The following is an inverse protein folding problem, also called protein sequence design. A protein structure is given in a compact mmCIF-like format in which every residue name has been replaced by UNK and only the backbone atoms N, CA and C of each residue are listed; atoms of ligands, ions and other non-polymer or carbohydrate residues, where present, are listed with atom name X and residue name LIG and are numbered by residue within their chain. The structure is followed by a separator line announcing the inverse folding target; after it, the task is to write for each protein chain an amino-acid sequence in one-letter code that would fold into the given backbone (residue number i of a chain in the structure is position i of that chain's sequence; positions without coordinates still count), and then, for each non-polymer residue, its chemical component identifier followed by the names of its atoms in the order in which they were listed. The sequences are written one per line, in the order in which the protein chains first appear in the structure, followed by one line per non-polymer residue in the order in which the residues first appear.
data_IF_387566189933
#
_entry.id   IF_387566189933
#
_cell.length_a   1.000
_cell.length_b   1.000
_cell.length_c   1.000
_cell.angle_alpha   90.00
_cell.angle_beta   90.00
_cell.angle_gamma   90.00
#
_symmetry.space_group_name_H-M   'P 1'
#
loop_
_entity.id
_entity.type
_entity.pdbx_description
1 polymer ?
#
# COMPACT_ATOMS: atom_id res chain seq x y z
N UNK A 1 41.48 -4.00 -85.47
CA UNK A 1 40.12 -3.62 -85.45
C UNK A 1 39.09 -3.52 -84.45
N UNK A 2 38.59 -2.65 -84.05
CA UNK A 2 36.91 -2.55 -83.02
C UNK A 2 37.09 -3.71 -82.52
N UNK A 3 36.71 -3.61 -81.40
CA UNK A 3 35.77 -3.94 -80.15
C UNK A 3 35.89 -3.64 -78.70
N UNK A 4 34.04 -3.21 -78.83
CA UNK A 4 33.86 -2.17 -77.54
C UNK A 4 34.20 -3.17 -76.11
N UNK A 5 34.60 -2.25 -75.00
CA UNK A 5 33.87 -2.93 -73.83
C UNK A 5 33.32 -1.73 -73.29
N UNK A 6 32.06 -2.60 -73.27
CA UNK A 6 30.80 -1.82 -72.12
C UNK A 6 31.17 -2.00 -70.84
N UNK A 7 30.60 -1.15 -70.06
CA UNK A 7 30.30 -0.41 -68.84
C UNK A 7 29.01 -1.15 -68.65
N UNK A 8 29.43 -1.90 -66.71
CA UNK A 8 28.29 -2.10 -66.23
C UNK A 8 28.95 -1.55 -64.77
N UNK A 9 28.43 -0.59 -64.07
CA UNK A 9 28.38 0.19 -62.98
C UNK A 9 27.19 -0.50 -62.04
N UNK A 10 27.73 -1.18 -61.37
CA UNK A 10 26.75 -1.89 -60.33
C UNK A 10 26.99 -0.84 -59.21
N UNK A 11 25.15 0.14 -59.19
CA UNK A 11 25.26 0.71 -58.01
C UNK A 11 24.29 0.05 -56.59
N UNK A 12 25.28 0.25 -55.97
CA UNK A 12 24.62 -0.66 -54.57
C UNK A 12 23.69 0.26 -54.31
N UNK A 13 22.15 -0.01 -53.48
CA UNK A 13 21.36 0.81 -52.87
C UNK A 13 21.71 0.89 -51.49
N UNK A 14 22.21 2.02 -50.35
CA UNK A 14 21.97 2.77 -49.75
C UNK A 14 21.13 2.56 -49.14
N UNK A 15 20.39 1.27 -48.16
CA UNK A 15 19.09 1.23 -47.62
C UNK A 15 18.88 2.00 -46.15
N UNK A 16 18.94 3.22 -46.27
CA UNK A 16 18.15 3.95 -45.50
C UNK A 16 16.93 3.55 -44.80
N UNK A 17 17.56 2.77 -43.48
CA UNK A 17 16.70 2.63 -42.01
C UNK A 17 15.95 3.53 -41.80
N UNK A 18 14.77 4.21 -42.16
CA UNK A 18 13.93 5.01 -41.57
C UNK A 18 13.17 4.24 -40.33
N UNK A 19 13.92 4.58 -38.74
CA UNK A 19 13.54 4.27 -38.38
C UNK A 19 11.56 4.74 -37.81
N UNK A 20 11.04 4.06 -37.93
CA UNK A 20 9.66 4.73 -37.48
C UNK A 20 9.72 4.72 -35.51
N UNK A 21 10.02 6.07 -35.40
CA UNK A 21 9.69 6.40 -34.18
C UNK A 21 7.90 5.90 -34.01
N UNK A 22 7.65 4.67 -33.22
CA UNK A 22 6.13 4.35 -32.66
C UNK A 22 5.47 6.02 -32.02
N UNK A 23 3.85 6.29 -32.77
CA UNK A 23 3.58 7.21 -31.66
C UNK A 23 3.14 7.29 -30.60
N UNK A 24 3.70 7.84 -29.83
CA UNK A 24 3.47 7.55 -27.73
C UNK A 24 1.88 7.66 -28.10
N UNK A 25 1.50 6.31 -27.55
CA UNK A 25 -0.09 6.37 -27.10
C UNK A 25 -0.39 7.70 -26.36
N UNK A 26 -1.40 8.19 -26.55
CA UNK A 26 -2.22 9.11 -25.88
C UNK A 26 -1.85 9.32 -24.22
N UNK A 27 -1.27 9.85 -23.89
CA UNK A 27 -0.81 9.91 -22.31
C UNK A 27 -2.30 10.56 -21.90
N UNK A 28 -2.74 9.81 -20.70
CA UNK A 28 -4.04 10.04 -20.42
C UNK A 28 -3.85 11.04 -18.31
N UNK A 29 -4.22 11.98 -18.52
CA UNK A 29 -4.39 12.16 -17.14
C UNK A 29 -4.69 11.01 -15.81
N UNK A 30 -3.89 10.30 -15.06
CA UNK A 30 -3.87 10.51 -13.37
C UNK A 30 -4.33 11.25 -12.48
N UNK A 31 -5.65 11.69 -12.90
CA UNK A 31 -6.08 12.94 -11.58
C UNK A 31 -6.06 11.67 -10.09
N UNK A 32 -5.61 13.22 -9.39
CA UNK A 32 -4.90 12.24 -7.83
C UNK A 32 -4.63 13.43 -6.73
N UNK A 33 -5.58 13.22 -5.55
CA UNK A 33 -4.99 13.76 -4.48
C UNK A 33 -4.27 12.61 -3.59
N UNK A 34 -3.23 13.14 -2.74
CA UNK A 34 -1.90 11.88 -2.46
C UNK A 34 -1.31 12.64 -1.39
N UNK A 35 -0.74 11.77 -0.44
CA UNK A 35 0.09 12.23 0.72
C UNK A 35 1.79 11.43 0.49
N UNK A 36 2.85 11.87 0.36
CA UNK A 36 3.74 11.39 1.03
C UNK A 36 4.39 12.13 2.41
N UNK A 37 4.61 11.04 3.18
CA UNK A 37 5.40 11.40 4.79
C UNK A 37 6.03 11.01 5.71
N UNK A 38 6.89 11.22 5.94
CA UNK A 38 7.47 10.42 7.41
C UNK A 38 6.91 10.63 8.90
N UNK A 39 6.77 9.55 9.91
CA UNK A 39 6.64 9.95 11.06
C UNK A 39 7.95 10.37 11.45
N UNK A 40 7.72 11.76 12.66
CA UNK A 40 9.11 11.47 13.20
C UNK A 40 9.59 11.20 14.27
N UNK A 41 8.87 10.29 14.90
CA UNK A 41 8.85 9.30 16.01
C UNK A 41 9.01 8.11 15.32
N UNK A 42 8.38 7.18 14.87
CA UNK A 42 8.86 5.91 14.55
C UNK A 42 9.79 5.77 13.14
N UNK A 43 10.00 6.97 12.70
CA UNK A 43 10.88 7.18 11.41
C UNK A 43 10.08 6.77 10.20
N UNK A 44 9.26 5.67 10.20
CA UNK A 44 8.52 5.11 9.10
C UNK A 44 7.76 6.18 7.68
N UNK A 45 7.89 5.75 6.75
CA UNK A 45 7.42 6.39 5.34
C UNK A 45 6.60 5.94 4.88
N UNK A 46 5.69 6.69 4.39
CA UNK A 46 4.32 6.66 3.67
C UNK A 46 4.10 7.20 2.62
N UNK A 47 3.03 6.63 1.81
CA UNK A 47 2.46 7.09 0.64
C UNK A 47 1.36 7.13 0.78
N UNK A 48 0.23 7.37 0.24
CA UNK A 48 -1.63 7.47 0.39
C UNK A 48 -2.23 8.09 -0.80
N UNK A 49 -3.03 7.67 -1.21
CA UNK A 49 -3.54 8.27 -2.73
C UNK A 49 -4.82 7.61 -2.71
N UNK A 50 -5.59 8.69 -3.51
CA UNK A 50 -6.99 8.04 -4.19
C UNK A 50 -7.29 8.72 -5.35
N UNK A 51 -7.85 8.24 -6.62
CA UNK A 51 -7.69 8.83 -7.84
C UNK A 51 -9.13 8.16 -8.40
N UNK A 52 -9.99 8.79 -9.34
CA UNK A 52 -10.95 8.26 -10.56
C UNK A 52 -10.24 7.76 -11.61
N UNK A 53 -9.24 6.53 -11.13
CA UNK A 53 -8.08 5.82 -12.15
C UNK A 53 -8.60 4.37 -11.97
N UNK A 54 -8.67 3.34 -12.93
CA UNK A 54 -8.42 1.92 -12.39
C UNK A 54 -7.02 1.71 -11.93
N UNK A 55 -7.40 1.08 -10.68
CA UNK A 55 -5.88 1.04 -10.36
C UNK A 55 -4.72 1.83 -10.15
N UNK A 56 -5.21 2.49 -9.27
CA UNK A 56 -4.10 3.93 -9.14
C UNK A 56 -2.60 3.23 -8.15
N UNK A 57 -2.46 2.03 -7.27
CA UNK A 57 -1.78 1.27 -6.38
C UNK A 57 -0.48 0.81 -7.35
N UNK A 58 -0.45 0.68 -7.82
CA UNK A 58 1.00 0.25 -8.69
C UNK A 58 1.93 1.50 -9.81
N UNK A 59 1.38 2.61 -9.31
CA UNK A 59 1.59 3.72 -10.55
C UNK A 59 2.36 5.01 -9.77
N UNK A 60 1.14 5.34 -8.54
CA UNK A 60 1.70 6.30 -8.01
C UNK A 60 2.29 6.65 -6.12
N UNK A 61 2.21 5.24 -5.30
CA UNK A 61 2.52 5.40 -3.99
C UNK A 61 4.16 4.52 -4.38
N UNK A 62 4.89 4.82 -4.17
CA UNK A 62 6.35 4.34 -3.75
C UNK A 62 7.04 4.65 -2.46
N UNK A 63 7.73 3.85 -1.91
CA UNK A 63 8.81 3.73 -0.97
C UNK A 63 9.34 2.72 -0.40
N UNK A 64 10.52 2.79 0.29
CA UNK A 64 11.61 1.95 0.49
C UNK A 64 12.02 2.34 1.88
N UNK A 65 12.48 1.29 3.08
CA UNK A 65 12.53 1.23 3.91
C UNK A 65 14.10 2.05 3.76
N UNK A 66 14.29 2.89 4.86
CA UNK A 66 15.70 2.99 5.24
C UNK A 66 16.14 4.11 3.97
N UNK A 67 15.18 4.66 2.95
CA UNK A 67 15.36 5.72 1.76
C UNK A 67 14.64 6.28 1.47
N UNK A 68 13.19 6.21 1.35
CA UNK A 68 12.57 7.70 1.13
C UNK A 68 10.88 6.77 0.78
N UNK A 69 10.18 8.11 0.18
CA UNK A 69 9.02 7.91 -0.07
C UNK A 69 8.56 8.67 -1.34
N UNK A 70 7.97 8.30 -2.87
CA UNK A 70 7.35 9.03 -3.77
C UNK A 70 6.02 8.89 -3.70
N UNK A 71 5.79 10.05 -4.61
CA UNK A 71 4.26 9.97 -5.00
C UNK A 71 4.55 10.48 -6.31
N UNK A 72 3.69 10.40 -7.81
CA UNK A 72 4.07 10.47 -9.05
C UNK A 72 2.56 10.54 -9.48
N UNK A 73 1.70 11.53 -9.75
CA UNK A 73 1.01 11.72 -10.30
C UNK A 73 0.53 12.96 -11.46
N UNK A 74 -0.92 13.09 -12.18
CA UNK A 74 -1.41 13.62 -12.87
C UNK A 74 -1.15 12.86 -14.23
N UNK A 75 -0.19 13.46 -15.39
CA UNK A 75 0.33 12.82 -16.06
C UNK A 75 1.70 12.09 -15.77
N UNK A 76 1.52 11.03 -14.87
CA UNK A 76 2.38 10.03 -14.53
C UNK A 76 3.58 10.15 -15.42
N UNK A 77 4.56 9.62 -14.65
CA UNK A 77 6.05 9.47 -15.14
C UNK A 77 6.07 8.14 -14.21
N UNK A 78 5.97 7.18 -14.75
CA UNK A 78 6.43 6.06 -13.32
C UNK A 78 8.00 5.86 -12.77
N UNK A 79 8.57 6.16 -13.47
CA UNK A 79 10.25 5.81 -13.69
C UNK A 79 10.75 6.81 -12.44
N UNK A 80 9.41 8.34 -12.29
CA UNK A 80 10.10 9.45 -11.27
C UNK A 80 10.06 8.60 -9.11
N UNK A 81 9.00 7.25 -9.59
CA UNK A 81 9.27 6.43 -8.33
C UNK A 81 10.69 5.60 -7.86
N UNK A 82 10.84 4.60 -8.86
CA UNK A 82 12.21 3.96 -8.37
C UNK A 82 13.28 4.53 -8.56
N UNK A 83 13.48 5.69 -9.45
CA UNK A 83 14.82 7.05 -9.24
C UNK A 83 14.76 7.66 -8.61
N UNK A 84 13.46 8.27 -8.47
CA UNK A 84 13.88 8.82 -7.09
C UNK A 84 14.38 8.36 -5.34
N UNK A 85 14.13 6.86 -5.27
CA UNK A 85 14.32 5.98 -4.33
C UNK A 85 15.81 5.47 -4.84
N UNK A 86 16.11 5.43 -6.17
CA UNK A 86 17.34 5.31 -6.24
C UNK A 86 18.37 6.13 -5.73
N UNK A 87 18.20 7.97 -6.71
CA UNK A 87 18.94 8.70 -6.07
C UNK A 87 18.89 9.16 -4.36
N UNK A 88 18.01 8.79 -3.75
CA UNK A 88 18.13 8.68 -2.33
C UNK A 88 18.60 8.21 -1.73
N UNK A 89 18.95 6.39 -2.10
CA UNK A 89 19.83 5.35 -1.41
C UNK A 89 21.06 5.93 -1.91
N UNK A 90 21.43 6.20 -2.99
CA UNK A 90 22.56 6.83 -3.48
C UNK A 90 23.17 8.04 -2.30
N UNK A 91 22.45 8.39 -1.50
CA UNK A 91 23.06 9.52 -0.57
C UNK A 91 21.99 11.28 -0.98
N UNK A 92 21.55 10.82 -2.49
CA UNK A 92 20.70 12.50 -2.31
C UNK A 92 19.68 12.56 -1.39
N UNK A 93 19.28 13.89 -1.29
CA UNK A 93 18.22 14.27 -0.58
C UNK A 93 16.91 14.44 -1.41
N UNK A 94 15.63 13.89 -0.73
CA UNK A 94 14.44 14.17 -1.72
C UNK A 94 14.51 15.39 -2.64
N UNK A 95 15.30 16.77 -2.20
CA UNK A 95 14.86 17.98 -3.25
C UNK A 95 16.28 17.97 -4.46
N UNK A 96 17.32 16.86 -3.65
CA UNK A 96 18.17 16.65 -4.95
C UNK A 96 17.56 15.94 -6.06
N UNK A 97 16.84 14.93 -5.85
CA UNK A 97 16.47 13.84 -6.34
C UNK A 97 15.56 14.35 -7.27
N UNK A 98 14.47 14.96 -6.70
CA UNK A 98 13.00 15.75 -7.30
C UNK A 98 13.81 16.52 -8.63
N UNK A 99 14.88 17.56 -7.88
CA UNK A 99 15.11 18.65 -8.99
C UNK A 99 15.94 17.82 -10.34
N UNK A 100 16.44 17.00 -9.57
CA UNK A 100 17.60 16.09 -11.17
C UNK A 100 16.19 15.49 -11.79
N UNK A 101 15.35 14.81 -11.76
CA UNK A 101 14.26 14.15 -12.38
C UNK A 101 13.97 15.17 -13.16
N UNK A 102 13.29 15.97 -12.14
CA UNK A 102 12.55 17.09 -13.35
C UNK A 102 13.13 18.24 -14.40
N UNK A 103 14.39 18.45 -13.97
CA UNK A 103 14.80 19.51 -14.72
C UNK A 103 15.68 18.50 -16.13
N UNK A 104 15.70 17.05 -15.98
CA UNK A 104 16.03 16.30 -17.55
C UNK A 104 14.41 15.75 -18.22
N UNK A 105 13.21 16.09 -17.53
CA UNK A 105 12.15 15.72 -17.98
C UNK A 105 11.39 17.02 -18.32
N UNK A 106 11.33 16.38 -20.31
CA UNK A 106 10.70 17.99 -20.97
C UNK A 106 9.36 17.80 -20.55
N UNK A 107 8.71 17.26 -20.46
CA UNK A 107 6.78 16.98 -19.79
C UNK A 107 6.96 17.37 -18.23
N UNK A 108 7.90 17.58 -17.55
CA UNK A 108 7.82 18.70 -16.76
C UNK A 108 6.73 19.24 -16.33
N UNK A 109 6.19 19.85 -17.08
CA UNK A 109 4.89 20.84 -17.09
C UNK A 109 3.41 20.47 -16.84
N UNK A 110 3.53 18.59 -17.39
CA UNK A 110 2.31 18.25 -17.35
C UNK A 110 2.42 17.24 -15.70
N UNK A 111 3.70 17.40 -14.98
CA UNK A 111 4.19 15.92 -13.88
C UNK A 111 3.39 16.55 -12.77
N UNK A 112 3.26 16.14 -11.60
CA UNK A 112 3.05 16.23 -10.10
C UNK A 112 3.60 15.06 -9.52
N UNK A 113 4.33 16.07 -8.59
CA UNK A 113 5.50 14.77 -7.82
C UNK A 113 5.91 15.35 -6.75
N UNK A 114 5.74 14.28 -5.22
CA UNK A 114 6.23 14.49 -3.90
C UNK A 114 7.18 13.26 -3.50
N UNK A 115 8.28 14.43 -2.81
CA UNK A 115 9.16 13.21 -2.41
C UNK A 115 9.78 13.32 -0.98
N UNK A 116 9.94 12.58 -0.10
CA UNK A 116 10.31 12.61 1.23
C UNK A 116 11.48 11.66 1.84
N UNK A 117 12.69 12.21 2.19
CA UNK A 117 13.73 10.97 2.97
C UNK A 117 13.77 10.66 4.18
N UNK A 118 14.41 9.97 4.32
CA UNK A 118 14.54 9.66 5.53
C UNK A 118 15.18 10.49 6.71
N UNK A 119 15.52 11.42 6.45
CA UNK A 119 15.66 12.86 7.18
C UNK A 119 14.65 13.99 7.75
N UNK A 120 13.40 13.28 6.30
CA UNK A 120 12.41 14.17 6.25
C UNK A 120 12.07 15.20 5.64
N UNK A 121 13.19 15.81 5.08
CA UNK A 121 13.71 16.63 4.16
C UNK A 121 12.11 16.25 2.71
N UNK A 122 11.51 17.37 2.46
CA UNK A 122 10.41 17.38 1.30
C UNK A 122 10.76 18.45 0.14
N UNK A 123 10.54 17.73 -1.29
CA UNK A 123 10.06 18.17 -2.13
C UNK A 123 8.86 17.54 -3.23
N UNK A 124 7.90 18.70 -3.66
CA UNK A 124 7.00 18.60 -4.34
C UNK A 124 7.52 19.80 -5.94
N UNK A 125 6.71 19.00 -7.15
CA UNK A 125 6.40 20.06 -7.90
C UNK A 125 4.95 19.57 -8.35
N UNK A 126 4.06 20.75 -8.52
CA UNK A 126 3.20 20.98 -9.55
C UNK A 126 3.64 21.89 -11.01
N UNK A 127 3.63 21.00 -12.17
CA UNK A 127 3.70 21.61 -13.25
C UNK A 127 2.81 21.91 -13.82
N UNK A 128 3.18 23.38 -14.41
CA UNK A 128 2.08 24.49 -15.05
C UNK A 128 0.91 24.30 -15.59
N UNK A 129 1.07 23.44 -16.05
CA UNK A 129 -0.01 22.46 -17.47
C UNK A 129 -0.82 21.21 -16.61
N UNK A 130 -0.51 20.88 -15.37
CA UNK A 130 -1.58 20.33 -14.42
C UNK A 130 -3.16 20.56 -14.66
N UNK A 131 -4.05 19.84 -14.82
CA UNK A 131 -5.21 20.08 -15.13
C UNK A 131 -5.64 21.01 -13.85
N UNK A 132 -5.88 22.15 -13.75
CA UNK A 132 -6.63 23.14 -12.14
C UNK A 132 -8.13 22.21 -12.00
N UNK A 133 -8.29 22.05 -11.20
CA UNK A 133 -7.36 22.95 -9.47
C UNK A 133 -6.11 21.97 -8.85
N UNK A 134 -5.14 22.64 -9.46
CA UNK A 134 -3.90 21.86 -9.44
C UNK A 134 -2.64 22.00 -8.53
N UNK A 135 -1.90 21.99 -7.02
CA UNK A 135 -1.31 22.20 -6.12
C UNK A 135 -1.13 21.36 -5.04
N UNK A 136 0.17 21.92 -4.35
CA UNK A 136 0.89 20.75 -3.22
C UNK A 136 0.90 22.16 -2.24
N UNK A 137 1.18 21.48 -0.51
CA UNK A 137 1.42 22.20 0.22
C UNK A 137 2.57 21.27 1.36
N UNK A 138 3.65 21.55 1.19
CA UNK A 138 4.77 20.68 2.14
C UNK A 138 4.64 21.47 3.59
N UNK A 139 4.83 20.34 4.47
CA UNK A 139 5.14 20.88 5.47
C UNK A 139 5.87 19.83 6.16
N UNK A 140 6.04 20.04 7.56
CA UNK A 140 7.10 19.32 7.90
C UNK A 140 7.07 18.04 8.10
N UNK A 141 7.93 17.14 7.38
CA UNK A 141 8.27 16.01 6.23
C UNK A 141 6.89 15.04 6.17
N UNK A 142 6.41 15.89 5.15
CA UNK A 142 5.68 15.84 4.39
C UNK A 142 4.90 16.61 3.04
N UNK A 143 3.54 16.13 2.59
CA UNK A 143 3.57 17.08 1.60
C UNK A 143 2.75 16.03 0.78
N UNK A 144 1.03 17.27 0.58
CA UNK A 144 0.34 16.45 -0.13
C UNK A 144 -0.14 17.76 -1.41
N UNK A 145 -0.46 16.70 -2.02
CA UNK A 145 -0.57 16.88 -3.95
C UNK A 145 -2.11 16.67 -4.26
N UNK A 146 -2.78 17.61 -5.44
CA UNK A 146 -3.97 17.07 -5.94
C UNK A 146 -3.47 18.18 -7.35
N UNK A 147 -4.64 17.17 -7.90
CA UNK A 147 -4.31 18.36 -9.55
C UNK A 147 -6.17 17.59 -9.78
N UNK A 148 -6.53 18.29 -10.94
CA UNK A 148 -8.36 18.24 -11.05
C UNK A 148 -9.10 17.96 -9.98
N UNK A 149 -8.98 18.85 -9.10
CA UNK A 149 -9.77 18.50 -7.77
C UNK A 149 -10.94 19.60 -8.19
N UNK A 150 -11.97 19.30 -7.52
CA UNK A 150 -13.09 20.16 -7.64
C UNK A 150 -13.07 21.38 -7.07
N UNK A 151 -12.14 21.79 -6.33
CA UNK A 151 -11.67 22.90 -5.01
C UNK A 151 -10.25 23.27 -4.91
N UNK A 152 -9.83 24.21 -5.39
CA UNK A 152 -8.09 24.83 -4.62
C UNK A 152 -7.68 24.18 -3.45
N UNK A 153 -9.00 24.11 -2.44
CA UNK A 153 -9.39 24.34 -1.23
C UNK A 153 -8.71 22.42 -0.37
N UNK A 154 -8.55 21.75 -1.64
CA UNK A 154 -8.61 20.19 -1.39
C UNK A 154 -6.85 20.20 -0.53
N UNK A 155 -6.21 20.77 -0.87
CA UNK A 155 -4.35 20.33 -0.33
C UNK A 155 -4.18 21.04 0.48
N UNK A 156 -4.64 21.96 1.13
CA UNK A 156 -4.83 23.16 2.62
C UNK A 156 -5.90 22.42 3.52
N UNK A 157 -6.70 21.63 3.29
CA UNK A 157 -7.68 20.76 4.22
C UNK A 157 -6.93 19.39 4.25
N UNK A 158 -6.38 18.98 3.49
CA UNK A 158 -5.42 17.69 3.33
C UNK A 158 -4.03 17.80 4.87
N UNK A 159 -3.65 18.70 4.62
CA UNK A 159 -2.50 19.32 5.59
C UNK A 159 -3.10 19.75 6.76
N UNK A 160 -4.26 20.15 7.22
CA UNK A 160 -4.82 20.75 8.18
C UNK A 160 -5.13 19.24 8.74
N UNK A 161 -5.75 18.64 8.36
CA UNK A 161 -6.30 17.35 8.78
C UNK A 161 -4.80 15.93 9.13
N UNK A 162 -4.41 16.23 8.35
CA UNK A 162 -2.43 15.25 8.37
C UNK A 162 -1.91 15.77 10.28
N UNK A 163 -1.90 17.30 10.26
CA UNK A 163 -1.44 17.86 11.18
C UNK A 163 -1.83 18.03 12.52
N UNK A 164 -3.50 17.57 12.36
CA UNK A 164 -4.26 17.65 13.31
C UNK A 164 -4.83 16.24 14.24
N UNK A 165 -4.27 15.00 13.02
CA UNK A 165 -4.83 14.01 13.39
C UNK A 165 -3.77 13.36 14.59
N UNK A 166 -4.59 12.51 15.03
CA UNK A 166 -3.57 11.48 16.34
C UNK A 166 -3.61 10.08 16.09
N UNK A 167 -2.60 9.67 16.60
CA UNK A 167 -2.24 8.41 16.25
C UNK A 167 -1.24 7.87 15.41
N UNK A 168 -0.57 6.55 14.62
CA UNK A 168 0.24 6.01 13.77
C UNK A 168 0.03 6.83 13.01
N UNK A 169 1.29 6.88 11.65
CA UNK A 169 1.25 6.85 10.64
C UNK A 169 -0.05 6.51 9.45
N UNK A 170 -0.58 5.54 9.69
CA UNK A 170 -1.67 4.73 8.53
C UNK A 170 -2.92 6.26 8.88
N UNK A 171 -2.90 6.00 10.13
CA UNK A 171 -4.08 6.98 10.55
C UNK A 171 -4.17 7.98 9.64
N UNK A 172 -3.27 9.14 10.47
CA UNK A 172 -2.85 10.34 9.60
C UNK A 172 -2.93 10.68 8.27
N UNK A 173 -2.19 9.40 7.43
CA UNK A 173 -2.36 9.25 6.44
C UNK A 173 -3.79 9.30 5.85
N UNK A 174 -4.98 8.35 6.35
CA UNK A 174 -6.08 7.90 5.69
C UNK A 174 -6.73 9.54 6.50
N UNK A 175 -7.03 9.98 6.92
CA UNK A 175 -7.79 11.33 7.76
C UNK A 175 -7.10 12.24 6.62
N UNK A 176 -5.86 12.19 5.87
CA UNK A 176 -5.86 13.52 5.15
C UNK A 176 -6.49 13.06 3.96
N UNK A 177 -6.68 11.90 3.46
CA UNK A 177 -7.46 11.07 2.26
C UNK A 177 -8.90 11.96 2.10
N UNK A 178 -9.65 11.46 3.28
CA UNK A 178 -10.72 11.83 3.99
C UNK A 178 -11.04 13.40 3.83
N UNK A 179 -10.39 14.54 4.53
CA UNK A 179 -9.91 15.54 4.35
C UNK A 179 -10.23 15.87 2.52
N UNK A 180 -9.41 14.91 2.14
CA UNK A 180 -9.35 16.04 0.71
C UNK A 180 -10.95 15.45 0.10
N UNK A 181 -11.39 14.66 0.32
CA UNK A 181 -12.93 13.54 -0.19
C UNK A 181 -14.22 14.36 0.04
N UNK A 182 -14.03 14.73 1.37
CA UNK A 182 -14.67 15.99 2.09
C UNK A 182 -14.82 17.49 1.54
N UNK A 183 -13.62 17.82 0.70
CA UNK A 183 -13.88 19.19 -0.05
C UNK A 183 -13.90 18.65 -1.38
N UNK A 184 -14.50 17.71 -2.13
CA UNK A 184 -15.04 17.25 -2.96
C UNK A 184 -14.06 16.71 -4.01
N UNK A 185 -12.42 16.38 -3.72
CA UNK A 185 -11.56 15.40 -4.24
C UNK A 185 -11.54 15.59 -5.81
N UNK A 186 -11.09 14.74 -6.30
CA UNK A 186 -11.16 14.30 -7.56
C UNK A 186 -12.76 14.90 -8.61
N UNK A 187 -12.74 15.76 -10.00
CA UNK A 187 -13.50 16.04 -10.11
C UNK A 187 -14.38 15.04 -10.92
N UNK A 188 -14.14 14.22 -11.15
CA UNK A 188 -14.51 13.26 -11.93
C UNK A 188 -15.73 12.35 -10.98
N UNK A 189 -15.34 12.54 -9.63
CA UNK A 189 -15.49 11.63 -8.73
C UNK A 189 -14.19 10.37 -7.87
N UNK A 190 -14.39 9.34 -7.87
CA UNK A 190 -14.05 8.21 -7.14
C UNK A 190 -14.03 6.42 -7.36
N UNK A 191 -12.71 6.05 -7.46
CA UNK A 191 -12.50 4.57 -8.30
C UNK A 191 -11.59 3.91 -7.83
N UNK A 192 -10.47 3.87 -7.21
CA UNK A 192 -9.31 3.53 -6.58
C UNK A 192 -8.55 4.01 -5.48
N UNK A 193 -8.53 3.44 -5.04
CA UNK A 193 -7.09 4.34 -3.55
C UNK A 193 -5.91 3.16 -3.17
N UNK A 194 -4.64 3.64 -2.77
CA UNK A 194 -4.02 3.19 -2.04
C UNK A 194 -2.98 3.56 -0.96
N UNK A 195 -2.52 2.55 0.16
CA UNK A 195 -1.75 2.90 0.96
C UNK A 195 -0.45 2.09 1.01
N UNK A 196 0.82 2.60 0.98
CA UNK A 196 2.11 1.82 1.54
C UNK A 196 3.01 2.96 2.43
N UNK A 197 2.86 1.67 3.02
CA UNK A 197 4.04 2.24 4.40
C UNK A 197 4.69 1.42 4.81
N UNK A 198 6.53 1.83 5.05
CA UNK A 198 7.44 1.13 4.91
C UNK A 198 8.50 1.31 6.54
N UNK A 199 9.02 0.50 7.13
CA UNK A 199 9.33 0.83 8.43
C UNK A 199 10.57 1.94 8.31
N UNK A 200 10.92 2.56 9.03
CA UNK A 200 11.98 4.02 9.17
C UNK A 200 13.73 3.16 8.90
N UNK A 201 13.72 1.87 9.39
CA UNK A 201 15.02 0.99 9.39
C UNK A 201 14.75 -0.19 8.27
N UNK A 202 15.29 -0.18 7.27
CA UNK A 202 15.98 -1.49 6.55
C UNK A 202 16.28 -2.79 6.58
N UNK A 203 15.44 -3.62 7.13
CA UNK A 203 16.12 -4.81 7.85
C UNK A 203 16.55 -5.55 6.96
N UNK A 204 16.63 -5.17 5.66
CA UNK A 204 17.08 -6.07 4.19
C UNK A 204 15.95 -7.76 3.92
N UNK A 205 15.14 -7.39 4.37
CA UNK A 205 13.80 -8.14 3.90
C UNK A 205 12.96 -7.28 3.52
N UNK A 206 12.66 -7.05 2.25
CA UNK A 206 11.43 -5.91 1.93
C UNK A 206 10.01 -6.36 2.32
N UNK A 207 9.75 -7.79 2.46
CA UNK A 207 8.78 -8.55 3.05
C UNK A 207 8.09 -7.95 4.54
N UNK A 208 8.84 -7.86 5.15
CA UNK A 208 8.91 -7.47 7.19
C UNK A 208 8.87 -5.56 7.22
N UNK A 209 9.49 -5.39 5.63
CA UNK A 209 9.85 -3.67 5.86
C UNK A 209 8.28 -2.75 5.64
N UNK A 210 7.88 -3.74 4.74
CA UNK A 210 6.27 -3.20 3.96
C UNK A 210 5.49 -3.51 5.09
N UNK A 211 5.10 -2.34 5.96
CA UNK A 211 3.81 -2.44 6.83
C UNK A 211 2.48 -2.64 6.67
N UNK A 212 2.65 -1.79 5.47
CA UNK A 212 1.25 -1.52 4.91
C UNK A 212 1.55 -1.84 3.23
N UNK A 213 0.54 -2.54 2.83
CA UNK A 213 0.47 -2.34 0.96
C UNK A 213 -0.80 -2.69 0.65
N UNK A 214 -1.72 -2.11 0.84
CA UNK A 214 -3.49 -2.35 0.53
C UNK A 214 -3.30 -1.27 -0.59
N UNK A 215 -5.07 -1.72 -1.88
CA UNK A 215 -4.93 -1.49 -2.67
C UNK A 215 -6.48 -1.52 -2.78
N UNK A 216 -7.46 -0.67 -2.74
CA UNK A 216 -8.45 -0.62 -3.77
C UNK A 216 -8.78 -0.23 -4.78
N UNK A 217 -8.77 -1.49 -6.02
CA UNK A 217 -8.49 -1.26 -7.33
C UNK A 217 -9.18 -0.68 -7.95
N UNK A 218 -11.14 -0.99 -7.52
CA UNK A 218 -11.87 -0.18 -7.63
C UNK A 218 -13.14 -0.65 -6.62
N UNK A 219 -13.56 0.60 -6.52
CA UNK A 219 -14.72 0.68 -5.58
C UNK A 219 -15.67 1.73 -5.33
N UNK A 220 -16.69 1.88 -5.28
CA UNK A 220 -17.64 3.16 -5.26
C UNK A 220 -17.25 4.61 -4.23
N UNK A 221 -16.69 3.70 -3.59
CA UNK A 221 -16.14 5.00 -2.12
C UNK A 221 -14.95 4.15 -1.70
N UNK A 222 -13.86 4.38 -2.31
CA UNK A 222 -12.55 3.93 -2.15
C UNK A 222 -11.71 4.16 -0.98
N UNK A 223 -11.86 5.03 -0.62
CA UNK A 223 -10.74 5.72 0.82
C UNK A 223 -11.85 4.88 2.02
N UNK A 224 -12.94 4.80 2.05
CA UNK A 224 -13.86 4.06 3.05
C UNK A 224 -13.15 2.21 3.33
N UNK A 225 -13.39 2.17 2.32
CA UNK A 225 -12.84 0.52 1.84
C UNK A 225 -11.22 0.02 2.08
N UNK A 226 -10.44 1.34 2.05
CA UNK A 226 -8.81 1.17 2.34
C UNK A 226 -8.76 1.04 3.54
N UNK A 227 -9.34 1.99 4.29
CA UNK A 227 -9.66 2.28 5.83
C UNK A 227 -9.80 0.94 6.89
N UNK A 228 -11.56 0.57 6.07
CA UNK A 228 -11.84 -1.19 6.48
C UNK A 228 -10.29 -1.90 6.24
N UNK A 229 -9.70 -1.86 4.78
CA UNK A 229 -8.77 -2.82 4.73
C UNK A 229 -7.36 -2.26 6.11
N UNK A 230 -7.03 -1.13 5.74
CA UNK A 230 -6.19 -0.76 7.51
C UNK A 230 -6.32 -1.79 8.48
N UNK A 231 -8.27 -1.49 9.04
CA UNK A 231 -8.37 -2.23 9.98
C UNK A 231 -8.20 -3.77 9.92
N UNK A 232 -8.11 -4.18 9.28
CA UNK A 232 -7.97 -5.73 8.93
C UNK A 232 -6.96 -6.16 8.87
N UNK A 233 -5.64 -5.09 8.15
CA UNK A 233 -4.00 -5.43 8.38
C UNK A 233 -3.69 -5.30 9.85
N UNK A 234 -4.26 -4.46 10.77
CA UNK A 234 -3.99 -4.35 11.98
C UNK A 234 -4.38 -4.95 12.65
N UNK A 235 -5.38 -6.17 12.70
CA UNK A 235 -6.07 -7.26 13.06
C UNK A 235 -4.80 -8.75 13.05
N UNK A 236 -4.49 -8.32 11.50
CA UNK A 236 -3.74 -9.59 11.34
C UNK A 236 -2.10 -9.22 11.88
N UNK A 237 -1.21 -7.79 12.20
CA UNK A 237 -0.81 -7.78 12.71
C UNK A 237 -0.69 -8.26 14.02
N UNK A 238 -1.52 -8.06 15.11
CA UNK A 238 -1.68 -8.23 16.25
C UNK A 238 -1.73 -9.71 16.25
N UNK A 239 -2.46 -10.18 15.52
CA UNK A 239 -2.52 -11.90 15.61
C UNK A 239 -0.84 -12.48 15.47
N UNK A 240 -0.08 -12.20 14.34
CA UNK A 240 0.95 -12.43 14.56
C UNK A 240 1.85 -11.91 15.29
N UNK A 241 1.31 -11.14 16.24
CA UNK A 241 2.37 -10.82 17.29
C UNK A 241 2.28 -11.87 18.40
N UNK A 242 0.53 -12.04 18.52
CA UNK A 242 0.28 -13.18 19.81
C UNK A 242 0.99 -14.54 19.27
N UNK A 243 0.93 -14.70 18.37
CA UNK A 243 1.73 -16.27 17.16
C UNK A 243 3.22 -16.13 17.73
N UNK A 244 4.01 -14.70 17.79
CA UNK A 244 5.70 -14.78 18.37
C UNK A 244 5.88 -14.63 19.39
N UNK A 245 4.99 -13.58 20.52
CA UNK A 245 4.77 -13.65 21.62
C UNK A 245 4.47 -15.43 22.39
N UNK A 246 3.63 -16.00 21.75
CA UNK A 246 3.38 -17.42 22.27
C UNK A 246 4.33 -18.42 21.98
N UNK A 247 5.09 -18.33 20.65
CA UNK A 247 6.39 -19.05 20.28
C UNK A 247 7.34 -18.99 21.27
N UNK A 248 7.79 -17.48 21.92
CA UNK A 248 8.33 -17.21 22.74
C UNK A 248 8.48 -17.27 24.04
N UNK A 249 7.06 -18.03 24.43
CA UNK A 249 6.86 -18.36 25.99
C UNK A 249 5.99 -16.96 26.84
N UNK A 250 5.79 -15.90 26.21
CA UNK A 250 5.37 -15.15 26.71
C UNK A 250 3.50 -14.90 26.75
N UNK A 251 3.32 -16.10 27.54
CA UNK A 251 1.67 -16.22 27.07
C UNK A 251 0.86 -15.27 27.17
N UNK A 252 0.92 -14.59 28.47
CA UNK A 252 -0.15 -13.29 28.83
C UNK A 252 0.39 -12.21 27.73
N UNK A 253 1.00 -11.74 27.26
CA UNK A 253 1.18 -11.13 26.23
C UNK A 253 0.76 -11.87 25.07
N UNK A 254 1.33 -12.71 24.77
CA UNK A 254 0.22 -13.29 23.73
C UNK A 254 -1.48 -13.67 23.46
N UNK A 255 -1.81 -13.81 24.73
CA UNK A 255 -3.50 -13.42 24.74
C UNK A 255 -4.06 -12.08 25.00
N UNK A 256 -3.03 -11.63 25.39
CA UNK A 256 -3.55 -9.90 25.06
C UNK A 256 -3.35 -9.17 23.88
N UNK A 257 -2.85 -9.98 23.09
CA UNK A 257 -2.15 -9.50 21.57
C UNK A 257 -3.94 -10.42 20.71
N UNK A 258 -4.22 -11.39 21.19
CA UNK A 258 -5.32 -12.55 20.69
C UNK A 258 -6.32 -11.67 21.08
N UNK A 259 -6.39 -10.97 22.16
CA UNK A 259 -7.92 -10.24 22.30
C UNK A 259 -7.62 -9.10 21.51
N UNK A 260 -6.82 -8.31 22.04
CA UNK A 260 -6.78 -7.04 20.53
C UNK A 260 -7.08 -6.95 19.35
N UNK A 261 -6.47 -8.51 18.48
CA UNK A 261 -6.97 -8.85 17.27
C UNK A 261 -8.27 -9.10 17.02
N UNK A 262 -8.50 -10.11 17.72
CA UNK A 262 -10.14 -10.21 18.02
C UNK A 262 -11.31 -9.17 17.91
N UNK A 263 -10.95 -8.27 18.35
CA UNK A 263 -11.61 -6.96 18.71
C UNK A 263 -11.49 -5.56 17.86
N UNK A 264 -10.14 -5.80 16.74
CA UNK A 264 -10.33 -4.60 16.31
C UNK A 264 -10.84 -4.40 14.73
N UNK A 265 -11.55 -5.76 14.57
CA UNK A 265 -12.77 -6.17 13.37
C UNK A 265 -13.57 -6.85 14.12
N UNK A 266 -14.75 -7.38 13.54
CA UNK A 266 -16.16 -8.29 13.81
C UNK A 266 -15.41 -9.72 12.96
N UNK A 267 -16.24 -10.42 13.55
CA UNK A 267 -15.69 -12.19 13.18
C UNK A 267 -15.55 -11.77 11.62
N UNK A 268 -16.65 -11.41 11.52
CA UNK A 268 -17.40 -11.10 10.26
C UNK A 268 -16.90 -11.03 8.94
N UNK A 269 -15.64 -9.72 9.21
CA UNK A 269 -14.80 -9.14 8.61
C UNK A 269 -13.22 -10.12 8.59
N UNK A 270 -13.39 -11.19 8.53
CA UNK A 270 -12.36 -12.34 8.51
C UNK A 270 -13.17 -13.50 8.00
N UNK A 271 -14.27 -13.52 8.11
CA UNK A 271 -15.55 -15.12 7.80
C UNK A 271 -14.99 -15.90 9.21
N UNK A 272 -14.34 -15.21 10.26
CA UNK A 272 -14.18 -15.97 11.81
C UNK A 272 -12.39 -16.84 11.65
N UNK A 273 -11.99 -16.12 10.48
CA UNK A 273 -10.85 -17.00 10.51
C UNK A 273 -9.57 -16.19 11.51
N UNK A 274 -10.03 -14.83 12.38
CA UNK A 274 -9.27 -14.09 13.28
C UNK A 274 -9.08 -15.45 14.37
N UNK A 275 -10.22 -15.38 15.35
CA UNK A 275 -10.78 -16.17 15.92
C UNK A 275 -10.40 -17.79 15.95
N UNK A 276 -10.47 -18.16 14.72
CA UNK A 276 -10.48 -19.54 14.53
C UNK A 276 -8.70 -19.61 14.75
N UNK A 277 -7.83 -19.21 14.38
CA UNK A 277 -6.54 -19.03 14.31
C UNK A 277 -5.85 -19.35 15.89
N UNK A 278 -6.14 -18.56 16.80
CA UNK A 278 -6.02 -18.16 18.17
C UNK A 278 -6.91 -19.60 18.92
N UNK A 279 -7.80 -20.21 18.62
CA UNK A 279 -8.21 -21.32 19.14
C UNK A 279 -7.66 -22.56 18.98
N UNK A 280 -7.06 -22.36 17.49
CA UNK A 280 -5.91 -23.62 17.30
C UNK A 280 -4.42 -23.38 17.81
N UNK A 281 -4.15 -22.25 18.63
CA UNK A 281 -2.89 -22.17 18.70
C UNK A 281 -3.03 -23.00 20.42
N UNK A 282 -4.20 -22.28 20.73
CA UNK A 282 -4.58 -22.43 22.55
C UNK A 282 -4.71 -24.34 22.41
N UNK A 283 -5.68 -24.90 21.57
CA UNK A 283 -5.66 -26.60 21.30
C UNK A 283 -4.36 -27.01 21.05
N UNK A 284 -3.25 -26.75 20.74
CA UNK A 284 -2.09 -26.96 20.27
C UNK A 284 -1.46 -27.35 21.18
N UNK A 285 -1.26 -26.33 21.96
CA UNK A 285 -0.87 -25.97 23.35
C UNK A 285 -1.46 -26.82 24.46
N UNK A 286 -2.60 -27.31 24.47
CA UNK A 286 -2.99 -28.24 25.53
C UNK A 286 -4.48 -27.19 26.38
N UNK A 287 -4.52 -26.04 25.93
CA UNK A 287 -5.04 -24.81 26.50
C UNK A 287 -7.12 -25.25 25.65
N UNK A 288 -7.38 -26.50 26.37
CA UNK A 288 -8.76 -27.33 25.32
C UNK A 288 -9.52 -26.07 25.64
N UNK A 289 -9.80 -25.68 26.89
CA UNK A 289 -11.40 -25.05 27.41
C UNK A 289 -11.31 -23.75 27.30
N UNK A 290 -10.16 -22.81 26.79
CA UNK A 290 -9.92 -21.75 26.54
C UNK A 290 -9.71 -21.17 25.04
N UNK A 291 -9.44 -22.23 24.48
CA UNK A 291 -9.82 -22.54 22.61
C UNK A 291 -11.34 -22.66 22.54
N UNK A 292 -12.47 -23.57 22.98
CA UNK A 292 -13.06 -23.32 22.56
C UNK A 292 -14.33 -22.28 22.07
N UNK A 293 -14.78 -21.36 23.13
CA UNK A 293 -15.07 -20.09 22.50
C UNK A 293 -14.59 -19.45 21.09
N UNK A 294 -13.21 -19.15 20.94
CA UNK A 294 -12.74 -18.88 19.68
C UNK A 294 -13.33 -19.85 18.26
N UNK A 295 -13.13 -21.03 18.46
CA UNK A 295 -13.41 -21.99 17.47
C UNK A 295 -14.79 -21.92 17.40
N UNK A 296 -15.77 -21.51 18.58
CA UNK A 296 -17.35 -21.76 18.69
C UNK A 296 -17.27 -20.12 17.70
N UNK A 297 -17.13 -18.85 18.46
CA UNK A 297 -16.90 -18.15 17.54
C UNK A 297 -16.86 -18.34 15.83
N UNK A 298 -15.90 -18.83 15.74
CA UNK A 298 -15.25 -19.16 14.00
C UNK A 298 -16.46 -19.94 13.37
N UNK A 299 -16.68 -20.68 13.62
CA UNK A 299 -18.05 -21.95 13.35
C UNK A 299 -19.12 -21.31 13.32
N UNK A 300 -19.46 -20.05 14.13
CA UNK A 300 -21.16 -19.49 14.21
C UNK A 300 -20.78 -18.31 12.71
N UNK A 301 -19.73 -17.92 11.90
CA UNK A 301 -19.38 -17.60 10.60
C UNK A 301 -19.27 -18.82 9.42
N UNK A 302 -18.62 -19.36 9.93
CA UNK A 302 -18.89 -20.49 8.81
C UNK A 302 -18.54 -22.56 9.51
N UNK A 303 -19.49 -23.09 8.70
CA UNK A 303 -19.77 -24.11 9.15
C UNK A 303 -18.06 -24.96 8.87
N UNK A 304 -17.88 -24.94 7.53
CA UNK A 304 -16.47 -25.34 7.10
C UNK A 304 -15.17 -25.00 8.40
N UNK A 305 -14.76 -24.45 9.14
CA UNK A 305 -14.44 -24.07 10.22
C UNK A 305 -13.73 -25.56 10.72
N UNK A 306 -15.02 -26.63 11.25
CA UNK A 306 -14.90 -27.67 11.77
C UNK A 306 -14.17 -28.24 10.91
N UNK A 307 -14.85 -28.82 9.73
CA UNK A 307 -14.23 -29.79 8.58
C UNK A 307 -12.58 -28.92 8.76
N UNK A 308 -12.09 -27.84 8.76
CA UNK A 308 -10.51 -27.69 8.56
C UNK A 308 -10.27 -28.27 9.82
N UNK A 309 -10.56 -28.07 11.09
CA UNK A 309 -9.86 -28.95 12.28
C UNK A 309 -9.84 -30.20 11.98
N UNK A 310 -10.41 -30.75 11.36
CA UNK A 310 -9.77 -32.28 11.03
C UNK A 310 -8.86 -32.37 10.08
N UNK A 311 -7.95 -31.68 9.32
CA UNK A 311 -7.31 -31.76 8.66
C UNK A 311 -5.63 -31.25 9.43
N UNK A 312 -5.76 -30.32 9.94
CA UNK A 312 -4.55 -29.75 10.65
C UNK A 312 -3.64 -30.77 11.41
N UNK A 313 -4.50 -32.02 11.79
CA UNK A 313 -3.40 -33.25 13.05
C UNK A 313 -2.08 -32.97 11.65
N UNK A 314 -2.21 -33.39 10.29
CA UNK A 314 -1.55 -33.85 9.49
C UNK A 314 -0.26 -32.55 8.89
N UNK A 315 -0.62 -31.57 8.91
CA UNK A 315 -0.16 -30.41 8.63
C UNK A 315 1.01 -29.83 10.46
N UNK A 316 0.96 -30.69 11.24
CA UNK A 316 1.66 -30.58 12.55
C UNK A 316 1.01 -28.84 12.98
N UNK A 317 -0.18 -28.54 12.94
CA UNK A 317 -0.52 -27.32 13.41
C UNK A 317 -1.82 -28.18 14.72
N UNK A 318 -2.42 -29.16 14.50
CA UNK A 318 -2.83 -29.85 15.98
C UNK A 318 -2.21 -31.30 16.53
N UNK A 319 -2.47 -31.61 17.61
CA UNK A 319 -1.90 -33.07 17.56
C UNK A 319 -2.13 -33.87 16.75
N UNK A 320 -1.78 -35.32 16.42
CA UNK A 320 -2.22 -36.33 15.68
C UNK A 320 -3.21 -37.16 16.77
N UNK A 321 -4.12 -36.93 17.13
CA UNK A 321 -5.07 -36.98 18.18
C UNK A 321 -6.52 -36.95 18.03
N UNK A 322 -6.74 -37.95 17.32
CA UNK A 322 -8.57 -38.37 16.65
C UNK A 322 -9.48 -38.12 17.81
N UNK A 323 -9.26 -38.21 19.40
CA UNK A 323 -10.14 -37.83 20.41
C UNK A 323 -10.41 -36.39 20.33
N UNK A 324 -9.01 -35.70 20.96
CA UNK A 324 -9.30 -33.94 20.77
C UNK A 324 -9.67 -34.01 19.84
N UNK A 325 -9.68 -33.90 18.70
CA UNK A 325 -9.88 -33.62 16.85
C UNK A 325 -11.50 -33.29 17.32
N UNK A 326 -12.03 -34.88 17.34
CA UNK A 326 -13.66 -35.13 17.73
C UNK A 326 -14.45 -34.39 18.73
N UNK A 327 -13.36 -33.81 19.90
CA UNK A 327 -13.95 -33.15 21.00
C UNK A 327 -13.81 -31.54 20.78
N UNK A 328 -13.01 -31.17 20.28
CA UNK A 328 -12.69 -29.79 19.08
C UNK A 328 -14.27 -29.33 18.44
N UNK A 329 -14.06 -30.17 17.44
CA UNK A 329 -15.69 -30.50 16.08
C UNK A 329 -16.44 -30.34 17.66
N UNK A 330 -17.11 -30.98 18.04
CA UNK A 330 -17.79 -31.31 18.83
C UNK A 330 -18.19 -30.16 19.60
N UNK A 331 -17.30 -29.88 20.28
CA UNK A 331 -17.53 -28.23 21.32
C UNK A 331 -17.65 -27.18 20.58
N UNK A 332 -16.91 -26.71 19.27
CA UNK A 332 -17.32 -25.82 18.63
C UNK A 332 -18.49 -25.42 18.14
N UNK A 333 -19.07 -26.46 17.79
CA UNK A 333 -20.18 -26.73 17.42
C UNK A 333 -21.81 -26.37 18.51
N UNK A 334 -21.66 -27.40 19.78
CA UNK A 334 -22.26 -26.90 20.79
C UNK A 334 -22.03 -25.61 21.59
N UNK A 335 -20.89 -25.27 21.43
CA UNK A 335 -20.89 -23.67 22.08
C UNK A 335 -21.22 -22.17 20.70
N UNK A 336 -21.85 -23.35 19.87
CA UNK A 336 -22.27 -22.24 18.86
C UNK A 336 -23.88 -21.84 18.45
N UNK A 337 -24.19 -22.86 19.64
CA UNK A 337 -25.60 -22.70 20.07
C UNK A 337 -26.12 -21.81 20.86
#
# INVERSE_FOLDING_TARGET
MRASLISTMVLSPLLATTSFAQPDSPLRPITTYSIVARDSVTGQLGVAVQSHWFSVGPIVPWAEAGVGAVATQSFAEPAYGPLGLELMRVGRSAPEALKALVSTDADEAVRQVAMVDTQGRVAAHTGGRCIQAAGHHVGNHYSVQANLMESSTVWEAMAQAYESAQGDLAERLLVALEAAEGEGGDLRGRQSAAILIVSGENSGKPWVDRLFDLRVEDHPDPVAELRRLVQLQRAYIKLNEGDELWTKGNVEEAMEAYRQATNIVPDQATNGEAPFWVGVTLAASGQVDEAIPYLARAYQQDTRWAELVTRLPNSGLLPKDQKLIDDLVRRMKKGSE
#
